data_IF_256420905985
#
_entry.id   IF_256420905985
#
_cell.length_a   1.000
_cell.length_b   1.000
_cell.length_c   1.000
_cell.angle_alpha   90.00
_cell.angle_beta   90.00
_cell.angle_gamma   90.00
#
_symmetry.space_group_name_H-M   'P 1'
#
loop_
_entity.id
_entity.type
_entity.pdbx_description
1 polymer ?
#
# COMPACT_ATOMS: atom_id res chain seq x y z
N UNK A 1 4.13 14.26 -4.38
CA UNK A 1 3.01 13.61 -4.89
C UNK A 1 1.35 14.21 -4.45
N UNK A 2 1.35 15.24 -5.39
CA UNK A 2 -0.10 15.55 -5.05
C UNK A 2 -1.15 14.24 -5.03
N UNK A 3 -2.45 14.26 -5.03
CA UNK A 3 -3.66 13.13 -5.25
C UNK A 3 -3.18 11.80 -4.56
N UNK A 4 -2.23 11.77 -4.17
CA UNK A 4 -2.04 10.50 -3.37
C UNK A 4 -1.81 10.36 -2.00
N UNK A 5 -1.56 10.96 -1.31
CA UNK A 5 -1.37 11.40 0.02
C UNK A 5 -2.17 12.74 0.40
N UNK A 6 -1.80 13.51 -0.02
CA UNK A 6 -1.76 15.06 -0.11
C UNK A 6 -2.58 15.81 -1.10
N UNK A 7 -3.13 16.73 -0.55
CA UNK A 7 -3.90 17.81 -2.15
C UNK A 7 -5.47 16.95 -2.38
N UNK A 8 -5.98 17.07 -3.19
CA UNK A 8 -7.40 16.59 -3.23
C UNK A 8 -6.85 14.44 -4.05
N UNK A 9 -6.69 14.06 -2.87
CA UNK A 9 -6.38 12.54 -2.87
C UNK A 9 -7.54 11.85 -4.40
N UNK A 10 -6.73 10.63 -4.53
CA UNK A 10 -7.56 10.13 -5.98
C UNK A 10 -9.18 9.23 -5.19
N UNK A 11 -10.43 9.15 -5.70
CA UNK A 11 -10.97 8.91 -4.55
C UNK A 11 -11.14 6.93 -4.17
N UNK A 12 -9.99 6.02 -5.51
CA UNK A 12 -10.04 4.87 -4.72
C UNK A 12 -8.60 4.67 -3.75
N UNK A 13 -7.92 5.56 -3.05
CA UNK A 13 -7.12 6.12 -2.55
C UNK A 13 -7.68 6.38 -0.73
N UNK A 14 -8.74 7.00 -0.75
CA UNK A 14 -9.13 8.04 0.13
C UNK A 14 -9.16 6.73 1.82
N UNK A 15 -10.12 5.53 0.94
CA UNK A 15 -10.21 4.56 1.94
C UNK A 15 -9.52 3.45 2.20
N UNK A 16 -7.84 3.80 1.92
CA UNK A 16 -7.04 2.97 2.26
C UNK A 16 -6.42 3.40 3.32
N UNK A 17 -6.32 2.15 4.28
CA UNK A 17 -5.57 2.52 5.56
C UNK A 17 -5.78 3.42 6.54
N UNK A 18 -7.45 3.87 6.62
CA UNK A 18 -8.24 4.84 7.46
C UNK A 18 -8.00 4.70 8.67
N UNK A 19 -7.31 5.56 9.86
CA UNK A 19 -7.53 5.81 11.31
C UNK A 19 -8.68 5.49 11.96
N UNK A 20 -9.05 4.70 12.59
CA UNK A 20 -10.03 4.24 13.35
C UNK A 20 -10.24 5.46 14.07
N UNK A 21 -9.42 5.36 15.32
CA UNK A 21 -9.45 6.60 16.53
C UNK A 21 -7.92 7.23 16.17
N UNK A 22 -7.72 8.47 16.87
CA UNK A 22 -6.72 9.16 17.25
C UNK A 22 -6.37 8.78 18.68
N UNK A 23 -7.32 8.49 19.70
CA UNK A 23 -6.99 8.61 20.93
C UNK A 23 -6.17 8.54 21.96
N UNK A 24 -5.36 6.87 20.94
CA UNK A 24 -4.90 6.14 21.75
C UNK A 24 -3.56 5.25 20.82
N UNK A 25 -2.55 6.30 20.59
CA UNK A 25 -1.70 6.45 19.34
C UNK A 25 -0.67 5.39 20.26
N UNK A 26 -0.45 4.08 20.67
CA UNK A 26 0.37 3.84 21.37
C UNK A 26 0.48 2.47 20.55
N UNK A 27 1.41 1.83 20.09
CA UNK A 27 1.79 0.51 19.12
C UNK A 27 2.16 -0.77 20.18
N UNK A 28 0.80 -0.95 20.68
CA UNK A 28 0.98 -2.22 21.85
C UNK A 28 0.55 -3.56 21.22
N UNK A 29 0.48 -3.33 19.87
CA UNK A 29 -0.11 -5.18 19.10
C UNK A 29 0.97 -6.03 19.36
N UNK A 30 2.37 -5.91 19.57
CA UNK A 30 3.20 -7.05 19.07
C UNK A 30 4.09 -7.04 17.92
N UNK A 31 4.23 -5.60 17.05
CA UNK A 31 4.92 -5.48 16.07
C UNK A 31 6.04 -5.92 15.76
N UNK A 32 7.02 -5.62 17.24
CA UNK A 32 8.08 -5.88 17.52
C UNK A 32 8.94 -5.81 19.01
N UNK A 33 10.11 -6.05 19.34
CA UNK A 33 10.58 -6.25 20.44
C UNK A 33 11.95 -6.17 20.23
N UNK A 34 12.93 -5.74 21.81
CA UNK A 34 13.76 -5.90 22.02
C UNK A 34 14.98 -7.33 21.59
N UNK A 35 15.55 -7.07 20.95
CA UNK A 35 16.15 -8.57 20.71
C UNK A 35 17.81 -8.18 21.61
N UNK A 36 18.94 -8.61 21.15
CA UNK A 36 20.22 -8.93 21.75
C UNK A 36 20.79 -7.65 21.44
N UNK A 37 21.82 -7.03 22.32
CA UNK A 37 22.52 -6.10 21.74
C UNK A 37 21.54 -4.82 20.91
N UNK A 38 20.47 -4.51 21.19
CA UNK A 38 19.43 -3.31 21.01
C UNK A 38 18.82 -3.87 19.63
N UNK A 39 19.17 -4.70 18.96
CA UNK A 39 18.67 -5.74 17.73
C UNK A 39 17.06 -5.31 18.34
N UNK A 40 16.25 -4.80 17.04
CA UNK A 40 14.98 -5.06 17.16
C UNK A 40 14.12 -5.99 16.28
N UNK A 41 13.56 -6.91 16.79
CA UNK A 41 13.05 -8.28 16.40
C UNK A 41 11.63 -7.97 16.01
N UNK A 42 11.52 -8.53 14.64
CA UNK A 42 9.95 -8.38 14.17
C UNK A 42 9.08 -9.32 14.74
N UNK A 43 7.80 -8.73 15.18
CA UNK A 43 6.74 -9.13 15.96
C UNK A 43 5.98 -10.19 14.93
N UNK A 44 5.13 -10.61 15.25
CA UNK A 44 3.90 -11.12 14.48
C UNK A 44 2.62 -9.67 14.42
N UNK A 45 2.79 -9.10 15.21
CA UNK A 45 1.51 -8.04 15.32
C UNK A 45 0.02 -8.48 15.67
N UNK A 46 -0.74 -7.57 15.43
CA UNK A 46 -2.33 -8.29 15.33
C UNK A 46 -3.07 -7.41 13.77
N UNK A 47 -3.72 -8.22 13.51
CA UNK A 47 -4.45 -7.78 12.47
C UNK A 47 -5.58 -8.35 11.99
N UNK A 48 -6.72 -8.44 11.05
CA UNK A 48 -7.47 -9.00 11.34
C UNK A 48 -7.80 -8.64 9.28
N UNK A 49 -8.30 -10.18 8.81
CA UNK A 49 -8.66 -10.22 7.51
C UNK A 49 -9.56 -10.43 7.25
N UNK A 50 -10.18 -9.64 6.45
CA UNK A 50 -11.75 -9.65 6.03
C UNK A 50 -11.44 -9.43 4.20
N UNK A 51 -12.92 -9.48 3.66
CA UNK A 51 -13.44 -9.01 2.50
C UNK A 51 -13.59 -7.71 2.23
N UNK A 52 -13.15 -6.95 1.33
CA UNK A 52 -13.72 -5.39 1.22
C UNK A 52 -15.44 -5.37 1.45
N UNK A 53 -15.60 -4.21 1.54
CA UNK A 53 -17.30 -3.95 1.83
C UNK A 53 -18.19 -3.84 0.27
N UNK A 54 -19.09 -3.62 0.19
CA UNK A 54 -19.94 -3.39 -0.67
C UNK A 54 -19.57 -1.48 -0.84
N UNK A 55 -19.77 -0.83 0.14
CA UNK A 55 -18.88 0.70 -0.18
C UNK A 55 -17.46 0.51 -0.61
N UNK A 56 -16.46 0.37 -0.15
CA UNK A 56 -14.97 0.08 -0.16
C UNK A 56 -14.83 -0.24 -1.64
N UNK A 57 -15.94 -1.87 -2.22
CA UNK A 57 -15.80 -2.01 -3.15
C UNK A 57 -16.13 -0.83 -4.52
N UNK A 58 -17.15 -0.24 -3.97
CA UNK A 58 -17.90 0.78 -5.34
C UNK A 58 -16.96 2.12 -5.39
N UNK A 59 -15.96 2.45 -4.23
CA UNK A 59 -15.01 3.73 -4.30
C UNK A 59 -13.80 3.09 -4.98
N UNK A 60 -13.37 1.82 -5.05
CA UNK A 60 -12.04 1.16 -5.10
C UNK A 60 -12.36 1.16 -7.15
N UNK A 61 -13.90 0.91 -7.72
CA UNK A 61 -14.30 0.96 -8.98
C UNK A 61 -14.52 2.37 -9.38
N UNK A 62 -14.64 3.21 -8.87
CA UNK A 62 -14.30 4.79 -9.49
C UNK A 62 -12.95 5.46 -9.63
N UNK A 63 -12.07 4.74 -8.64
CA UNK A 63 -11.00 5.24 -9.94
C UNK A 63 -10.62 4.38 -10.54
N UNK A 64 -10.42 5.52 -12.07
CA UNK A 64 -9.45 4.95 -12.75
C UNK A 64 -8.19 4.75 -12.90
N UNK A 65 -7.64 3.79 -13.12
CA UNK A 65 -5.62 3.65 -13.10
C UNK A 65 -5.35 4.83 -14.14
N UNK A 66 -4.49 5.48 -14.16
CA UNK A 66 -3.78 6.87 -14.55
C UNK A 66 -4.07 6.16 -16.32
N UNK A 67 -4.54 7.41 -16.86
CA UNK A 67 -4.40 7.00 -17.98
C UNK A 67 -3.11 8.11 -18.43
N UNK A 68 -2.18 7.30 -18.81
CA UNK A 68 -1.02 8.25 -19.55
C UNK A 68 -1.51 8.00 -21.30
N UNK A 69 -1.92 7.59 -21.96
CA UNK A 69 -2.13 7.63 -22.98
C UNK A 69 -3.52 7.78 -24.01
N UNK A 70 -3.38 8.91 -25.12
CA UNK A 70 -5.04 8.84 -25.71
C UNK A 70 -5.33 8.03 -26.76
N UNK A 71 -4.59 6.48 -26.77
CA UNK A 71 -4.86 5.99 -27.54
C UNK A 71 -6.27 4.86 -26.89
N UNK A 72 -7.22 4.56 -27.74
CA UNK A 72 -8.93 4.09 -27.33
C UNK A 72 -8.21 2.97 -28.01
N UNK A 73 -7.66 1.91 -27.54
CA UNK A 73 -7.34 0.18 -27.62
C UNK A 73 -8.32 -0.66 -26.74
N UNK A 74 -9.06 -1.24 -27.20
CA UNK A 74 -10.58 -1.98 -26.44
C UNK A 74 -9.83 -3.54 -25.70
N UNK A 75 -8.45 -3.17 -24.96
CA UNK A 75 -8.49 -4.25 -23.80
C UNK A 75 -8.36 -3.27 -22.41
N UNK A 76 -9.53 -3.51 -21.95
CA UNK A 76 -9.87 -3.00 -20.66
C UNK A 76 -8.91 -3.32 -20.03
N UNK A 77 -7.90 -2.17 -19.02
CA UNK A 77 -7.46 -2.03 -17.54
C UNK A 77 -8.33 -2.89 -16.95
N UNK A 78 -7.34 -3.65 -16.21
CA UNK A 78 -8.01 -4.42 -14.42
C UNK A 78 -8.86 -3.28 -13.92
N UNK A 79 -9.85 -2.97 -13.48
CA UNK A 79 -10.16 -2.30 -12.74
C UNK A 79 -9.16 -1.97 -11.27
N UNK A 80 -9.76 -1.09 -10.36
CA UNK A 80 -8.49 -0.89 -9.78
C UNK A 80 -8.84 -1.91 -8.01
N UNK A 81 -10.30 -2.09 -8.14
CA UNK A 81 -10.50 -3.28 -7.55
C UNK A 81 -10.06 -4.65 -7.65
N UNK A 82 -10.00 -4.93 -8.88
CA UNK A 82 -9.76 -6.29 -9.56
C UNK A 82 -7.65 -6.46 -9.45
N UNK A 83 -6.91 -4.99 -9.50
CA UNK A 83 -6.10 -5.03 -9.15
C UNK A 83 -5.14 -4.97 -7.58
N UNK A 84 -6.14 -4.56 -6.86
CA UNK A 84 -5.78 -4.67 -5.45
C UNK A 84 -6.50 -5.68 -4.37
N UNK A 85 -6.82 -6.89 -5.51
CA UNK A 85 -7.59 -8.09 -4.90
C UNK A 85 -8.66 -8.38 -4.02
N UNK A 86 -8.67 -8.91 -3.62
CA UNK A 86 -10.04 -9.38 -2.86
C UNK A 86 -10.38 -9.05 -1.68
N UNK A 87 -8.77 -9.08 -0.57
CA UNK A 87 -9.18 -9.47 0.87
C UNK A 87 -8.18 -8.19 0.80
N UNK A 88 -8.81 -7.26 2.38
CA UNK A 88 -8.29 -6.38 3.04
C UNK A 88 -7.78 -6.75 4.32
N UNK A 89 -7.01 -5.93 5.04
CA UNK A 89 -6.59 -6.17 6.87
C UNK A 89 -7.16 -4.44 7.26
N UNK A 90 -7.19 -5.40 8.61
CA UNK A 90 -7.25 -3.65 9.44
C UNK A 90 -6.11 -4.02 10.76
N UNK A 91 -5.17 -3.46 10.70
CA UNK A 91 -3.79 -3.09 11.05
C UNK A 91 -3.82 -2.66 12.47
N UNK A 92 -3.81 -3.61 13.25
CA UNK A 92 -4.24 -2.66 14.73
C UNK A 92 -2.62 -1.82 15.74
N UNK A 93 -2.98 -0.94 15.97
CA UNK A 93 -1.84 -0.47 17.18
C UNK A 93 -2.40 -1.12 18.11
N UNK A 94 -3.52 -1.50 18.84
CA UNK A 94 -3.54 -1.88 19.92
C UNK A 94 -5.16 -1.58 19.78
N UNK A 95 -5.93 -2.48 21.37
CA UNK A 95 -7.35 -2.62 20.94
C UNK A 95 -8.43 -1.45 20.98
N UNK A 96 -7.90 -0.01 21.05
CA UNK A 96 -8.57 0.58 20.87
C UNK A 96 -8.60 1.84 19.16
N UNK A 97 -7.62 1.19 18.88
CA UNK A 97 -7.38 1.74 17.80
C UNK A 97 -6.51 1.15 16.38
N UNK A 98 -7.13 1.35 15.22
CA UNK A 98 -6.24 0.50 13.62
C UNK A 98 -6.47 1.17 12.78
N UNK A 99 -5.52 0.57 12.17
CA UNK A 99 -5.92 1.22 10.48
C UNK A 99 -6.69 0.13 9.81
N UNK A 100 -8.06 0.79 8.67
CA UNK A 100 -8.63 0.11 8.51
C UNK A 100 -8.81 0.16 7.03
N UNK A 101 -8.89 -0.93 6.01
CA UNK A 101 -8.94 -1.35 4.70
C UNK A 101 -7.44 -1.12 4.05
N UNK A 102 -6.30 -2.13 4.84
CA UNK A 102 -5.46 -2.40 4.05
C UNK A 102 -5.35 -3.44 2.97
N UNK A 103 -5.53 -3.11 1.63
CA UNK A 103 -5.42 -4.24 0.83
C UNK A 103 -4.19 -5.54 0.89
N UNK A 104 -4.24 -6.31 0.68
CA UNK A 104 -3.65 -7.11 0.80
C UNK A 104 -2.33 -6.98 0.18
N UNK A 105 -2.31 -7.07 -1.41
CA UNK A 105 -0.91 -6.46 -2.17
C UNK A 105 -0.25 -5.00 -1.75
N UNK A 106 -0.95 -4.20 -0.56
CA UNK A 106 -0.81 -2.81 0.29
C UNK A 106 0.55 -3.27 0.88
N UNK A 107 -0.14 -4.44 1.91
CA UNK A 107 0.25 -4.93 3.25
C UNK A 107 1.37 -5.88 2.91
N UNK A 108 1.78 -6.81 1.78
CA UNK A 108 2.58 -7.92 1.50
C UNK A 108 3.83 -6.92 0.53
N UNK A 109 3.98 -6.06 0.29
CA UNK A 109 4.24 -5.13 -0.45
C UNK A 109 5.56 -5.23 0.07
N UNK A 110 6.94 -5.53 -0.72
CA UNK A 110 8.28 -5.57 0.23
C UNK A 110 9.59 -4.65 -0.87
N UNK A 111 10.40 -4.47 -0.11
CA UNK A 111 11.51 -3.62 -0.88
C UNK A 111 12.63 -4.52 -0.26
N UNK A 112 13.66 -5.36 -0.65
CA UNK A 112 14.95 -6.00 -0.28
C UNK A 112 14.22 -7.29 0.65
N UNK A 113 13.08 -7.54 0.36
CA UNK A 113 12.34 -9.09 0.98
C UNK A 113 11.80 -8.51 2.31
N UNK A 114 11.55 -7.18 2.74
CA UNK A 114 11.24 -6.89 3.50
C UNK A 114 9.75 -6.35 3.38
N UNK A 115 8.47 -6.81 4.16
CA UNK A 115 7.31 -5.94 4.16
C UNK A 115 7.17 -4.51 4.70
N UNK A 116 7.03 -3.63 3.69
CA UNK A 116 7.51 -1.87 4.21
C UNK A 116 6.57 -1.70 5.57
N UNK A 117 5.69 -1.65 5.68
CA UNK A 117 4.76 -1.38 6.72
C UNK A 117 4.80 -1.80 8.19
N UNK A 118 5.16 -3.41 7.78
CA UNK A 118 5.95 -4.39 8.92
C UNK A 118 6.49 -3.94 9.54
N UNK A 119 7.49 -3.71 8.44
CA UNK A 119 8.99 -3.28 9.21
C UNK A 119 8.98 -1.92 9.75
N UNK A 120 8.12 -0.79 9.49
CA UNK A 120 8.28 0.36 10.37
C UNK A 120 7.65 0.12 11.56
N UNK A 121 6.41 -0.87 11.29
CA UNK A 121 5.80 -0.83 12.46
C UNK A 121 6.51 -1.40 13.45
N UNK A 122 7.71 -2.19 13.28
CA UNK A 122 8.89 -3.28 14.17
C UNK A 122 9.16 -2.24 15.15
N UNK A 123 9.55 -1.02 14.62
CA UNK A 123 10.50 -0.26 15.09
C UNK A 123 9.83 1.32 16.16
N UNK A 124 8.84 0.63 16.31
CA UNK A 124 7.90 1.33 16.87
C UNK A 124 7.09 1.38 17.83
N UNK A 125 7.10 -0.06 18.02
CA UNK A 125 6.38 -0.87 19.57
C UNK A 125 6.97 -0.32 20.63
N UNK A 126 5.40 0.16 21.64
CA UNK A 126 5.37 1.09 22.44
C UNK A 126 6.84 0.67 23.70
N UNK A 127 7.15 -0.27 23.72
CA UNK A 127 8.44 -0.47 24.83
C UNK A 127 9.69 -0.39 23.95
N UNK A 128 9.91 -0.14 22.64
CA UNK A 128 10.78 -0.02 22.07
C UNK A 128 10.83 1.48 21.75
N UNK A 129 10.45 2.13 21.09
CA UNK A 129 10.14 3.59 20.92
C UNK A 129 10.22 4.69 22.23
N UNK A 130 9.57 4.07 23.33
CA UNK A 130 9.40 5.03 24.91
C UNK A 130 8.11 6.21 24.33
N UNK A 131 7.21 5.77 23.38
CA UNK A 131 5.97 6.86 23.59
C UNK A 131 4.99 6.07 22.67
N UNK A 132 3.91 6.70 22.40
CA UNK A 132 2.89 6.87 21.32
C UNK A 132 3.49 7.35 20.30
N UNK A 133 2.90 7.39 18.93
CA UNK A 133 3.02 7.84 18.40
C UNK A 133 2.49 9.24 18.17
N UNK A 134 2.89 10.70 17.27
CA UNK A 134 2.74 11.32 17.09
C UNK A 134 1.31 11.74 16.40
N UNK A 135 0.33 12.27 15.94
CA UNK A 135 -0.46 12.10 14.92
C UNK A 135 -0.32 12.11 13.55
N UNK A 136 0.99 12.60 13.33
CA UNK A 136 1.31 12.94 11.77
C UNK A 136 2.07 11.18 11.52
N UNK A 137 2.89 10.60 12.18
CA UNK A 137 3.40 9.33 12.19
C UNK A 137 2.57 8.25 11.96
N UNK A 138 1.37 8.56 12.71
CA UNK A 138 0.19 7.91 12.56
C UNK A 138 -0.49 8.09 11.22
N UNK A 139 -0.76 9.14 10.55
CA UNK A 139 -0.58 9.35 9.37
C UNK A 139 0.15 9.05 8.10
N UNK A 140 1.17 9.00 8.71
CA UNK A 140 2.58 8.42 7.85
C UNK A 140 2.11 6.91 7.31
N UNK A 141 1.44 6.13 8.12
CA UNK A 141 1.12 4.62 7.98
C UNK A 141 0.09 4.97 6.59
N UNK A 142 -0.95 5.65 6.37
CA UNK A 142 -1.67 6.12 5.35
C UNK A 142 -1.48 6.44 4.64
N UNK A 143 -0.25 7.59 4.48
CA UNK A 143 0.14 8.02 3.05
C UNK A 143 1.25 6.91 2.78
N UNK A 144 1.95 6.10 3.63
CA UNK A 144 2.73 4.88 2.76
C UNK A 144 1.71 3.96 1.72
N UNK A 145 0.80 3.09 2.58
CA UNK A 145 -0.10 2.77 1.93
C UNK A 145 -1.17 3.08 0.72
N UNK A 146 -1.14 4.67 0.53
CA UNK A 146 -2.06 4.84 -0.33
C UNK A 146 -0.56 5.08 -1.53
N UNK A 147 0.36 6.01 -1.43
CA UNK A 147 1.51 5.26 -2.11
C UNK A 147 1.93 4.42 -2.78
N UNK A 148 2.12 3.17 -1.72
CA UNK A 148 2.31 1.64 -2.17
C UNK A 148 1.06 1.32 -3.51
N UNK A 149 -0.46 1.68 -2.87
CA UNK A 149 -1.40 1.31 -3.76
C UNK A 149 -1.54 1.56 -5.00
N UNK A 150 -0.70 3.17 -5.43
CA UNK A 150 -0.54 4.23 -6.30
C UNK A 150 0.31 3.53 -6.98
N UNK A 151 1.54 2.76 -6.50
CA UNK A 151 2.03 2.50 -7.43
C UNK A 151 1.72 1.08 -8.10
N UNK A 152 1.01 0.28 -6.98
CA UNK A 152 0.18 -1.47 -7.61
C UNK A 152 -0.64 -0.89 -8.97
N UNK A 153 -1.47 0.22 -8.64
CA UNK A 153 -1.88 0.35 -9.89
C UNK A 153 -1.88 0.86 -10.62
N UNK A 154 -0.15 1.14 -10.64
CA UNK A 154 0.38 1.97 -12.00
C UNK A 154 0.62 0.54 -13.01
N UNK A 155 0.78 -0.81 -11.97
CA UNK A 155 1.60 -1.84 -11.77
C UNK A 155 1.18 -2.28 -13.84
N UNK A 156 0.06 -2.86 -14.18
CA UNK A 156 -0.83 -3.04 -15.32
C UNK A 156 -0.04 -1.89 -17.00
N UNK A 157 -0.33 -0.66 -15.96
CA UNK A 157 0.20 0.01 -17.42
C UNK A 157 1.72 0.38 -17.78
N UNK A 158 2.42 -0.05 -16.95
CA UNK A 158 4.23 -0.07 -16.90
C UNK A 158 4.30 -1.50 -17.50
N UNK A 159 3.74 -2.66 -17.33
CA UNK A 159 3.74 -4.21 -17.66
C UNK A 159 3.49 -4.22 -19.28
N UNK A 160 2.17 -3.17 -19.34
CA UNK A 160 1.75 -2.89 -21.01
C UNK A 160 3.15 -2.23 -21.94
N UNK A 161 3.77 -1.12 -20.88
CA UNK A 161 5.17 -0.35 -21.57
C UNK A 161 6.10 -0.73 -21.82
N UNK A 162 6.52 -1.78 -20.79
CA UNK A 162 7.52 -2.72 -20.73
C UNK A 162 7.27 -3.52 -22.01
N UNK A 163 6.34 -3.95 -22.59
CA UNK A 163 5.91 -5.11 -23.15
C UNK A 163 5.98 -4.66 -24.74
N UNK A 164 5.54 -3.29 -25.13
CA UNK A 164 5.86 -2.42 -26.39
C UNK A 164 6.77 -2.23 -26.42
N UNK A 165 7.93 -1.76 -25.37
CA UNK A 165 8.98 -1.31 -25.80
C UNK A 165 9.97 -2.38 -26.14
N UNK A 166 9.58 -3.37 -25.35
CA UNK A 166 10.43 -4.94 -26.07
C UNK A 166 10.07 -5.40 -27.38
N UNK A 167 8.91 -5.39 -27.60
CA UNK A 167 8.76 -5.77 -29.24
C UNK A 167 9.19 -4.74 -29.92
N UNK A 168 9.41 -3.63 -29.41
CA UNK A 168 9.87 -3.16 -30.60
C UNK A 168 11.43 -2.40 -31.11
N UNK A 169 12.23 -3.22 -29.64
CA UNK A 169 13.69 -3.64 -30.57
C UNK A 169 14.20 -4.13 -31.40
N UNK A 170 14.95 -3.35 -31.90
CA UNK A 170 15.99 -3.55 -33.42
C UNK A 170 16.58 -5.02 -33.14
N UNK A 171 16.69 -5.98 -34.44
CA UNK A 171 17.58 -6.74 -34.23
C UNK A 171 18.78 -6.60 -35.05
N UNK A 172 20.13 -6.67 -33.93
CA UNK A 172 21.37 -6.18 -34.24
C UNK A 172 21.49 -6.41 -35.42
N UNK A 173 21.15 -7.65 -35.71
CA UNK A 173 21.85 -8.48 -36.69
C UNK A 173 21.08 -8.39 -38.28
N UNK A 174 20.67 -7.21 -38.45
CA UNK A 174 20.38 -6.84 -39.85
C UNK A 174 21.94 -6.21 -40.67
N UNK A 175 22.17 -7.06 -41.70
CA UNK A 175 23.03 -6.66 -42.91
C UNK A 175 22.98 -5.27 -42.81
N UNK A 176 24.03 -4.85 -42.49
CA UNK A 176 24.01 -3.23 -43.46
C UNK A 176 24.18 -3.37 -44.90
N UNK A 177 23.67 -2.11 -45.37
CA UNK A 177 23.21 -1.34 -46.66
C UNK A 177 24.34 -1.30 -47.55
#
# INVERSE_FOLDING_TARGET
>A
MTGVANGNVRPELKTIAVLSSTANLSITAGWGHAGQNGVTMPGKGKLETRAFTAEELVVAAVGRPPQTSNDSVAGGLPSAATILGTATHDIFMNEAACWRNMPAPVWDYTIGGYQVIKKWLSYREHDLLGRPLTPDEAREVTHMARRIAALILLQPELDKNYQSVKAATADWNLPKP
#
